data_IF_488751268748
#
_entry.id   IF_488751268748
#
_cell.length_a   1.000
_cell.length_b   1.000
_cell.length_c   1.000
_cell.angle_alpha   90.00
_cell.angle_beta   90.00
_cell.angle_gamma   90.00
#
_symmetry.space_group_name_H-M   'P 1'
#
loop_
_entity.id
_entity.type
_entity.pdbx_description
1 polymer ?
#
# COMPACT_ATOMS: atom_id res chain seq x y z
N UNK A 1 13.51 -28.14 -14.76
CA UNK A 1 11.85 -27.91 -14.10
C UNK A 1 11.16 -28.05 -14.71
N UNK A 2 10.30 -28.86 -14.55
CA UNK A 2 8.66 -28.61 -15.47
C UNK A 2 7.96 -27.38 -15.39
N UNK A 3 8.04 -27.01 -14.76
CA UNK A 3 7.15 -25.35 -14.75
C UNK A 3 8.04 -24.43 -15.47
N UNK A 4 9.18 -24.22 -15.77
CA UNK A 4 10.08 -23.49 -16.81
C UNK A 4 9.90 -23.91 -18.05
N UNK A 5 10.19 -24.70 -18.02
CA UNK A 5 9.66 -25.44 -19.39
C UNK A 5 8.40 -25.54 -20.13
N UNK A 6 7.33 -25.90 -18.89
CA UNK A 6 5.59 -25.47 -19.54
C UNK A 6 6.11 -24.09 -19.71
N UNK A 7 6.23 -23.06 -18.96
CA UNK A 7 5.99 -21.59 -19.94
C UNK A 7 7.13 -21.61 -21.35
N UNK A 8 8.09 -22.02 -21.39
CA UNK A 8 8.83 -21.89 -22.69
C UNK A 8 7.78 -22.06 -23.58
N UNK A 9 7.36 -23.51 -23.06
CA UNK A 9 6.30 -23.95 -24.66
C UNK A 9 4.87 -23.49 -24.67
N UNK A 10 4.59 -22.35 -23.75
CA UNK A 10 3.09 -21.97 -23.59
C UNK A 10 2.04 -22.72 -23.28
N UNK A 11 2.83 -23.68 -22.61
CA UNK A 11 1.56 -24.89 -22.06
C UNK A 11 1.45 -24.65 -20.33
N UNK A 12 1.34 -23.26 -20.17
CA UNK A 12 1.02 -22.89 -18.51
C UNK A 12 -0.27 -22.84 -18.15
N UNK A 13 -1.57 -23.33 -18.97
CA UNK A 13 -2.56 -23.46 -18.00
C UNK A 13 -2.51 -25.23 -18.00
N UNK A 14 -2.19 -26.07 -18.69
CA UNK A 14 -1.77 -27.22 -18.99
C UNK A 14 -1.52 -28.30 -16.95
N UNK A 15 -0.58 -26.74 -16.48
CA UNK A 15 0.33 -27.24 -15.34
C UNK A 15 -0.49 -26.67 -14.52
N UNK A 16 -1.03 -25.79 -14.65
CA UNK A 16 -2.24 -25.63 -13.26
C UNK A 16 -2.99 -26.18 -12.89
N UNK A 17 -3.14 -26.55 -12.00
CA UNK A 17 -4.74 -27.24 -11.02
C UNK A 17 -5.90 -26.28 -11.74
N UNK A 18 -7.28 -27.35 -12.02
CA UNK A 18 -7.94 -26.79 -12.55
C UNK A 18 -8.80 -25.58 -11.41
N UNK A 19 -8.17 -25.64 -10.15
CA UNK A 19 -9.17 -25.26 -9.42
C UNK A 19 -8.69 -23.20 -9.36
N UNK A 20 -7.45 -22.93 -9.53
CA UNK A 20 -6.37 -22.27 -9.98
C UNK A 20 -7.18 -21.51 -11.27
N UNK A 21 -7.30 -22.13 -12.21
CA UNK A 21 -7.60 -21.77 -14.01
C UNK A 21 -9.53 -21.26 -13.46
N UNK A 22 -10.39 -22.11 -13.18
CA UNK A 22 -11.28 -21.99 -12.86
C UNK A 22 -11.73 -20.65 -11.95
N UNK A 23 -11.00 -20.64 -10.70
CA UNK A 23 -11.62 -19.53 -9.46
C UNK A 23 -10.63 -17.89 -9.68
N UNK A 24 -9.65 -18.22 -10.37
CA UNK A 24 -8.59 -17.07 -10.35
C UNK A 24 -9.01 -16.47 -11.56
N UNK A 25 -8.51 -14.60 -11.49
CA UNK A 25 -8.61 -14.20 -12.66
C UNK A 25 -6.96 -14.37 -13.36
N UNK A 26 -7.37 -13.98 -14.78
CA UNK A 26 -5.96 -14.77 -15.30
C UNK A 26 -5.20 -13.94 -15.51
N UNK A 27 -5.27 -12.50 -15.38
CA UNK A 27 -4.07 -11.35 -15.94
C UNK A 27 -2.99 -11.47 -14.44
N UNK A 28 -3.79 -11.65 -13.28
CA UNK A 28 -3.60 -12.34 -12.15
C UNK A 28 -2.58 -13.04 -11.94
N UNK A 29 -3.08 -14.19 -12.56
CA UNK A 29 -2.23 -15.40 -12.83
C UNK A 29 -1.17 -15.63 -13.98
N UNK A 30 -0.98 -14.50 -14.86
CA UNK A 30 -0.03 -14.28 -15.62
C UNK A 30 0.55 -13.60 -14.95
N UNK A 31 0.60 -12.33 -14.12
CA UNK A 31 1.36 -11.74 -12.70
C UNK A 31 2.11 -12.73 -11.82
N UNK A 32 1.52 -13.17 -11.26
CA UNK A 32 2.27 -14.25 -10.75
C UNK A 32 3.59 -15.40 -11.08
N UNK A 33 2.63 -15.81 -11.75
CA UNK A 33 3.93 -16.70 -12.86
C UNK A 33 4.84 -16.04 -13.17
N UNK A 34 5.05 -14.80 -13.85
CA UNK A 34 5.97 -14.09 -14.52
C UNK A 34 7.20 -13.60 -13.59
N UNK A 35 6.72 -13.53 -12.22
CA UNK A 35 7.50 -13.40 -10.74
C UNK A 35 7.43 -15.07 -9.92
N UNK A 36 7.13 -15.83 -10.33
CA UNK A 36 7.65 -17.08 -9.92
C UNK A 36 8.69 -17.02 -11.04
N UNK A 37 8.79 -17.15 -12.35
CA UNK A 37 9.46 -17.34 -13.31
C UNK A 37 10.88 -16.60 -13.25
N UNK A 38 10.61 -15.39 -12.68
CA UNK A 38 11.91 -14.95 -11.87
C UNK A 38 12.76 -14.94 -10.67
N UNK A 39 11.78 -15.48 -9.55
CA UNK A 39 12.01 -16.24 -8.30
C UNK A 39 12.57 -17.71 -8.78
N UNK A 40 12.60 -18.41 -10.12
CA UNK A 40 12.64 -19.55 -10.37
C UNK A 40 14.63 -19.37 -11.28
N UNK A 41 14.55 -18.61 -11.37
CA UNK A 41 16.46 -18.38 -12.44
C UNK A 41 17.34 -19.33 -11.74
N UNK A 42 18.43 -19.68 -12.56
CA UNK A 42 19.01 -20.24 -11.90
C UNK A 42 20.28 -19.80 -11.21
N UNK A 43 21.09 -18.57 -11.60
CA UNK A 43 21.59 -17.49 -11.17
C UNK A 43 21.00 -16.94 -9.93
N UNK A 44 21.83 -16.75 -9.16
CA UNK A 44 20.79 -16.42 -7.96
C UNK A 44 21.07 -14.52 -7.84
N UNK A 45 21.63 -14.19 -8.34
CA UNK A 45 21.79 -12.96 -8.54
C UNK A 45 21.06 -12.09 -9.58
N UNK A 46 20.44 -12.84 -10.64
CA UNK A 46 19.27 -12.16 -11.24
C UNK A 46 17.90 -12.72 -10.58
N UNK A 47 17.71 -13.42 -9.30
CA UNK A 47 16.68 -13.63 -8.90
C UNK A 47 16.17 -12.26 -8.21
N UNK A 48 14.97 -11.54 -7.73
CA UNK A 48 14.13 -10.75 -7.30
C UNK A 48 14.52 -10.65 -5.59
N UNK A 49 14.92 -10.26 -4.65
CA UNK A 49 15.13 -10.01 -3.33
C UNK A 49 13.42 -10.19 -2.66
N UNK A 50 13.32 -10.81 -1.70
CA UNK A 50 12.15 -11.87 -0.75
C UNK A 50 11.29 -9.74 -0.54
N UNK A 51 12.29 -8.71 -0.58
CA UNK A 51 10.90 -7.30 -0.34
C UNK A 51 10.45 -7.00 -1.69
N UNK A 52 11.31 -7.27 -2.74
CA UNK A 52 10.63 -6.90 -3.78
C UNK A 52 9.91 -7.48 -4.22
N UNK A 53 9.37 -8.95 -4.05
CA UNK A 53 8.79 -10.47 -4.03
C UNK A 53 7.06 -9.81 -3.17
N UNK A 54 7.24 -9.52 -2.10
CA UNK A 54 6.28 -8.93 -1.12
C UNK A 54 5.90 -7.42 -1.78
N UNK A 55 6.89 -6.61 -2.19
CA UNK A 55 6.20 -5.48 -3.21
C UNK A 55 5.28 -5.70 -4.15
N UNK A 56 5.34 -6.94 -5.27
CA UNK A 56 4.95 -7.09 -6.32
C UNK A 56 3.69 -7.98 -5.86
N UNK A 57 3.87 -8.86 -4.74
CA UNK A 57 2.27 -9.49 -4.11
C UNK A 57 1.19 -8.65 -3.78
N UNK A 58 1.73 -7.41 -3.28
CA UNK A 58 1.28 -6.54 -3.18
C UNK A 58 0.37 -5.73 -3.85
N UNK A 59 1.06 -5.37 -4.99
CA UNK A 59 0.76 -4.90 -6.28
C UNK A 59 -0.36 -5.78 -7.25
N UNK A 60 0.10 -7.23 -7.26
CA UNK A 60 -1.40 -8.37 -7.81
C UNK A 60 -1.98 -8.26 -6.83
N UNK A 61 -2.52 -8.23 -5.90
CA UNK A 61 -3.67 -8.36 -5.07
C UNK A 61 -4.82 -6.66 -4.38
N UNK A 62 -3.98 -5.48 -5.15
CA UNK A 62 -4.74 -4.76 -5.46
C UNK A 62 -5.26 -4.38 -6.90
N UNK A 63 -4.79 -4.49 -7.49
CA UNK A 63 -5.04 -4.69 -8.97
C UNK A 63 -6.62 -5.27 -9.48
N UNK A 64 -7.44 -6.34 -8.00
CA UNK A 64 -8.77 -6.24 -8.55
C UNK A 64 -9.96 -4.93 -7.83
N UNK A 65 -8.81 -3.86 -7.76
CA UNK A 65 -9.47 -2.91 -7.29
C UNK A 65 -9.24 -1.49 -7.53
N UNK A 66 -8.21 -1.09 -8.46
CA UNK A 66 -8.24 -0.50 -9.72
C UNK A 66 -8.22 -0.94 -11.51
N UNK A 67 -9.14 -0.70 -12.18
CA UNK A 67 -9.07 -0.65 -13.57
C UNK A 67 -8.97 0.92 -13.46
N UNK A 68 -7.89 1.11 -13.94
CA UNK A 68 -7.10 1.88 -15.00
C UNK A 68 -6.66 2.87 -14.29
N UNK A 69 -5.41 3.20 -13.76
CA UNK A 69 -4.34 4.07 -13.94
C UNK A 69 -3.03 3.57 -14.30
N UNK A 70 -3.04 3.43 -15.40
CA UNK A 70 -1.26 3.79 -15.95
C UNK A 70 -0.64 4.87 -15.16
N UNK A 71 -0.22 4.94 -14.05
CA UNK A 71 0.97 6.12 -13.28
C UNK A 71 2.47 5.41 -13.37
N UNK A 72 2.81 5.38 -14.94
CA UNK A 72 4.46 5.35 -14.65
C UNK A 72 4.91 6.41 -13.46
N UNK A 73 5.49 5.96 -12.39
CA UNK A 73 5.65 6.52 -11.30
C UNK A 73 7.15 7.35 -11.71
N UNK A 74 6.92 8.64 -12.19
CA UNK A 74 7.95 9.75 -11.94
C UNK A 74 8.66 9.72 -10.79
N UNK A 75 9.93 10.10 -10.65
CA UNK A 75 10.53 9.44 -9.17
C UNK A 75 10.39 11.41 -8.62
N UNK A 76 9.89 11.84 -9.20
CA UNK A 76 10.01 13.49 -9.05
C UNK A 76 8.93 14.31 -8.15
N UNK A 77 7.82 13.67 -7.45
CA UNK A 77 6.73 14.11 -6.56
C UNK A 77 7.01 13.96 -5.45
N UNK A 78 8.27 14.06 -3.89
CA UNK A 78 8.24 13.86 -3.01
C UNK A 78 8.72 15.22 -2.43
N UNK A 79 8.83 16.18 -3.21
CA UNK A 79 9.67 17.49 -2.91
C UNK A 79 8.58 18.70 -1.93
N UNK A 80 6.86 18.49 -2.10
CA UNK A 80 5.99 20.16 -2.22
C UNK A 80 5.43 19.66 -0.83
N UNK A 81 5.85 18.63 -0.16
CA UNK A 81 4.89 18.85 1.52
C UNK A 81 5.42 19.73 2.88
N UNK A 82 6.56 20.55 2.22
CA UNK A 82 6.82 21.11 3.54
C UNK A 82 6.81 22.87 2.68
N UNK A 83 5.08 23.06 2.73
CA UNK A 83 4.40 24.60 2.45
C UNK A 83 4.75 24.71 4.16
N UNK A 84 5.89 25.94 3.78
CA UNK A 84 6.07 26.74 4.69
C UNK A 84 4.94 27.88 5.29
N UNK A 85 4.25 27.80 6.69
CA UNK A 85 3.37 28.64 6.95
C UNK A 85 4.12 29.40 7.69
N UNK A 86 4.45 30.46 6.91
CA UNK A 86 4.51 31.86 7.07
C UNK A 86 3.57 32.71 7.44
N UNK A 87 3.28 33.03 8.95
CA UNK A 87 1.94 33.41 9.39
C UNK A 87 2.86 34.44 10.37
N UNK A 88 2.98 35.32 10.21
CA UNK A 88 3.17 36.83 10.98
C UNK A 88 1.91 37.69 11.45
N UNK A 89 1.91 37.19 13.05
CA UNK A 89 0.51 37.90 13.61
C UNK A 89 1.63 38.85 14.69
N UNK A 90 1.58 40.38 13.97
CA UNK A 90 2.14 41.57 14.74
C UNK A 90 1.07 41.96 15.89
N UNK A 91 0.97 41.78 17.18
CA UNK A 91 0.14 42.38 18.13
C UNK A 91 1.32 42.47 19.57
N UNK A 92 1.66 43.81 19.89
CA UNK A 92 2.28 44.00 20.94
C UNK A 92 1.11 44.39 22.17
N UNK A 93 1.80 43.54 23.05
CA UNK A 93 1.78 44.04 24.64
C UNK A 93 1.98 43.10 25.55
N UNK A 94 3.16 43.22 26.83
CA UNK A 94 3.38 42.93 27.96
C UNK A 94 3.38 41.32 28.28
N UNK A 95 4.40 41.36 29.14
CA UNK A 95 5.12 40.42 29.61
C UNK A 95 4.04 39.69 30.72
N UNK A 96 4.02 38.45 30.70
CA UNK A 96 3.83 37.03 31.97
C UNK A 96 3.72 35.83 32.27
N UNK A 97 4.26 35.35 32.67
CA UNK A 97 4.63 33.95 32.92
C UNK A 97 3.21 33.39 33.28
N UNK A 98 3.23 32.10 32.93
CA UNK A 98 2.47 30.93 33.71
C UNK A 98 2.34 29.85 33.02
N UNK A 99 2.65 28.54 33.10
CA UNK A 99 2.23 27.52 32.84
C UNK A 99 0.50 26.90 33.13
N UNK A 100 -0.09 26.17 31.72
CA UNK A 100 -1.66 26.53 32.03
C UNK A 100 -1.95 25.76 30.52
N UNK A 101 -1.56 24.26 31.05
CA UNK A 101 -1.94 23.26 30.19
C UNK A 101 -4.10 23.21 30.75
N UNK A 102 -4.65 23.80 30.05
CA UNK A 102 -5.85 23.17 30.50
C UNK A 102 -7.14 22.41 29.51
N UNK A 103 -7.25 20.96 29.44
CA UNK A 103 -7.53 20.24 28.56
C UNK A 103 -9.10 19.75 29.22
N UNK A 104 -10.34 20.01 28.43
CA UNK A 104 -11.22 19.72 28.81
C UNK A 104 -12.29 19.29 27.20
N UNK A 105 -11.89 18.16 26.71
CA UNK A 105 -13.32 17.25 26.03
C UNK A 105 -14.26 17.03 27.16
N UNK A 106 -15.39 17.38 27.26
CA UNK A 106 -16.95 16.58 26.45
C UNK A 106 -18.00 16.95 26.16
N UNK A 107 -19.00 16.96 25.63
CA UNK A 107 -19.69 17.11 25.41
C UNK A 107 -21.23 16.70 26.65
N UNK A 108 -22.41 17.78 26.84
CA UNK A 108 -23.38 17.44 27.91
C UNK A 108 -24.06 16.10 27.26
N UNK A 109 -24.97 15.19 28.23
CA UNK A 109 -26.20 15.59 29.03
C UNK A 109 -26.15 14.45 30.14
N UNK A 110 -27.03 13.78 31.23
CA UNK A 110 -28.20 14.17 31.40
C UNK A 110 -28.42 14.17 32.80
N UNK A 111 -30.03 15.03 33.26
CA UNK A 111 -30.40 15.24 34.53
C UNK A 111 -30.97 13.73 34.88
N UNK A 112 -30.60 13.53 36.25
CA UNK A 112 -31.77 12.49 36.55
C UNK A 112 -31.71 13.15 38.05
N UNK A 113 -33.10 13.68 38.75
CA UNK A 113 -33.76 13.30 39.72
C UNK A 113 -33.55 13.24 41.24
N UNK A 114 -34.37 14.43 41.76
CA UNK A 114 -33.97 14.79 43.72
C UNK A 114 -34.80 13.28 44.49
N UNK A 115 -34.84 13.59 45.62
CA UNK A 115 -35.83 12.67 46.68
C UNK A 115 -35.54 11.91 47.14
N UNK A 116 -34.82 12.96 48.47
CA UNK A 116 -34.88 12.41 49.80
C UNK A 116 -33.90 12.02 50.84
#
# INVERSE_FOLDING_TARGET
MFFLSSLKEDRLFEVLENHIVEGGNEEQIKEVVELAKRCLREKGDERPTMKEVAIEFEGIRKTETHSWVSVQSNVEEAEHLLGETSHAFKYGASNSRATGYDSMNDHETLALGDGR
#
